data_IF_995991335978
#
_entry.id   IF_995991335978
#
_cell.length_a   1.000
_cell.length_b   1.000
_cell.length_c   1.000
_cell.angle_alpha   90.00
_cell.angle_beta   90.00
_cell.angle_gamma   90.00
#
_symmetry.space_group_name_H-M   'P 1'
#
loop_
_entity.id
_entity.type
_entity.pdbx_description
1 polymer ?
#
# COMPACT_ATOMS: atom_id res chain seq x y z
N UNK A 1 -17.28 10.00 9.63
CA UNK A 1 -18.41 10.14 8.22
C UNK A 1 -17.16 9.66 7.12
N UNK A 2 -17.87 9.01 5.40
CA UNK A 2 -17.03 8.81 4.65
C UNK A 2 -16.27 9.82 4.10
N UNK A 3 -15.09 10.33 3.67
CA UNK A 3 -15.01 11.30 2.65
C UNK A 3 -14.24 10.76 1.33
N UNK A 4 -13.90 9.48 1.14
CA UNK A 4 -14.47 8.75 0.04
C UNK A 4 -15.27 7.68 -0.14
N UNK A 5 -16.09 7.26 -1.15
CA UNK A 5 -17.19 6.29 -1.34
C UNK A 5 -17.01 5.45 -3.24
N UNK A 6 -16.45 4.62 -2.89
CA UNK A 6 -16.47 4.22 -4.32
C UNK A 6 -17.97 2.71 -4.52
N UNK A 7 -18.45 2.61 -5.49
CA UNK A 7 -19.67 1.84 -5.75
C UNK A 7 -19.57 1.06 -7.06
N UNK A 8 -19.62 -0.21 -7.14
CA UNK A 8 -19.36 -0.65 -8.30
C UNK A 8 -18.35 -0.40 -9.32
N UNK A 9 -17.36 -0.13 -8.87
CA UNK A 9 -16.59 0.82 -9.66
C UNK A 9 -15.73 -0.52 -10.76
N UNK A 10 -15.95 -0.04 -12.31
CA UNK A 10 -15.61 -0.87 -12.94
C UNK A 10 -14.19 -0.08 -14.05
N UNK A 11 -13.77 -0.99 -14.38
CA UNK A 11 -12.46 -0.89 -15.90
C UNK A 11 -12.11 -1.40 -16.20
N UNK A 12 -12.07 -1.60 -17.72
CA UNK A 12 -11.67 -2.49 -18.62
C UNK A 12 -10.27 -1.88 -19.35
N UNK A 13 -9.58 -2.21 -19.76
CA UNK A 13 -8.48 -2.07 -21.22
C UNK A 13 -8.76 -3.38 -22.21
N UNK A 14 -9.47 -2.93 -23.07
CA UNK A 14 -9.79 -4.37 -24.16
C UNK A 14 -10.68 -5.57 -23.31
N UNK A 15 -9.57 -6.34 -23.53
CA UNK A 15 -10.50 -7.58 -22.65
C UNK A 15 -9.48 -7.68 -21.34
N UNK A 16 -9.21 -7.09 -20.27
CA UNK A 16 -8.54 -7.43 -19.38
C UNK A 16 -9.66 -6.23 -18.61
N UNK A 17 -10.25 -6.65 -17.54
CA UNK A 17 -10.58 -6.04 -16.81
C UNK A 17 -9.94 -5.97 -15.50
N UNK A 18 -9.42 -4.73 -15.19
CA UNK A 18 -8.52 -4.07 -14.67
C UNK A 18 -9.05 -3.63 -13.16
N UNK A 19 -10.44 -3.52 -13.43
CA UNK A 19 -11.12 -3.21 -12.23
C UNK A 19 -12.44 -3.46 -12.19
N UNK A 20 -12.56 -4.56 -11.24
CA UNK A 20 -14.08 -5.41 -11.48
C UNK A 20 -15.31 -5.56 -10.39
N UNK A 21 -16.01 -4.23 -10.52
CA UNK A 21 -16.75 -4.43 -9.58
C UNK A 21 -16.40 -3.72 -7.83
N UNK A 22 -15.59 -2.97 -7.39
CA UNK A 22 -15.08 -3.10 -6.23
C UNK A 22 -15.76 -1.70 -5.99
N UNK A 23 -16.14 -1.98 -4.36
CA UNK A 23 -16.73 -1.17 -3.52
C UNK A 23 -16.40 -1.54 -2.40
N UNK A 24 -15.57 -0.08 -1.80
CA UNK A 24 -15.05 0.74 -0.58
C UNK A 24 -15.26 1.85 -0.33
N UNK A 25 -15.30 2.11 1.19
CA UNK A 25 -15.52 3.50 1.56
C UNK A 25 -14.01 4.12 2.51
N UNK A 26 -13.56 5.03 2.82
CA UNK A 26 -12.90 5.64 3.59
C UNK A 26 -13.13 6.99 4.55
N UNK A 27 -12.80 6.77 5.86
CA UNK A 27 -13.32 7.59 6.37
C UNK A 27 -12.69 8.97 6.71
N UNK A 28 -12.97 10.14 7.10
CA UNK A 28 -12.19 11.50 7.10
C UNK A 28 -10.63 11.06 8.19
N UNK A 29 -9.27 11.26 7.81
CA UNK A 29 -8.33 10.74 8.62
C UNK A 29 -7.82 9.78 8.31
N UNK A 30 -8.27 9.03 8.04
CA UNK A 30 -8.35 7.45 7.90
C UNK A 30 -7.17 7.16 6.82
N UNK A 31 -5.86 6.47 7.27
CA UNK A 31 -4.91 5.99 6.25
C UNK A 31 -5.93 4.24 5.66
N UNK A 32 -5.72 4.43 4.35
CA UNK A 32 -6.44 3.35 3.76
C UNK A 32 -5.47 2.97 2.99
N UNK A 33 -5.08 1.86 2.67
CA UNK A 33 -4.55 1.16 1.85
C UNK A 33 -5.17 -0.22 0.94
N UNK A 34 -4.77 0.31 -0.87
CA UNK A 34 -5.00 -0.26 -1.61
C UNK A 34 -3.63 -1.64 -1.68
N UNK A 35 -3.92 -2.92 -1.46
CA UNK A 35 -2.63 -3.94 -1.41
C UNK A 35 -2.93 -4.74 -1.88
N UNK A 36 -1.72 -5.35 -2.77
CA UNK A 36 -1.92 -6.43 -3.95
C UNK A 36 -0.57 -6.57 -5.10
N UNK A 37 -0.57 -7.40 -5.63
CA UNK A 37 0.40 -8.02 -6.38
C UNK A 37 0.62 -6.92 -7.64
N UNK A 38 1.29 -6.71 -8.82
CA UNK A 38 1.55 -5.93 -9.57
C UNK A 38 0.64 -6.67 -10.41
N UNK A 39 0.02 -5.73 -11.44
CA UNK A 39 -1.62 -5.73 -11.95
C UNK A 39 -2.85 -6.00 -11.92
N UNK A 40 -3.00 -5.72 -9.90
CA UNK A 40 -4.04 -6.63 -9.27
C UNK A 40 -5.02 -5.14 -9.42
N UNK A 41 -4.85 -3.98 -9.88
CA UNK A 41 -5.57 -2.88 -10.85
C UNK A 41 -5.50 -1.83 -9.46
N UNK A 42 -4.70 -1.85 -8.79
CA UNK A 42 -4.32 -0.86 -7.76
C UNK A 42 -4.07 1.12 -8.22
N UNK A 43 -3.15 0.64 -9.53
CA UNK A 43 -3.02 2.03 -9.84
C UNK A 43 -4.38 2.73 -10.93
N UNK A 44 -4.67 1.74 -11.54
CA UNK A 44 -6.13 1.81 -12.33
C UNK A 44 -7.19 2.62 -11.03
N UNK A 45 -7.21 1.94 -10.03
CA UNK A 45 -8.08 2.42 -8.93
C UNK A 45 -7.56 4.14 -8.84
N UNK A 46 -6.52 4.19 -8.14
CA UNK A 46 -5.89 5.28 -8.07
C UNK A 46 -5.92 6.53 -8.79
N UNK A 47 -6.12 6.39 -9.95
CA UNK A 47 -6.02 7.20 -11.26
C UNK A 47 -7.35 7.43 -11.60
N UNK A 48 -8.53 6.56 -11.58
CA UNK A 48 -9.82 6.76 -11.21
C UNK A 48 -10.59 7.79 -10.44
N UNK A 49 -9.74 7.74 -8.85
CA UNK A 49 -10.05 8.45 -8.22
C UNK A 49 -9.31 10.11 -7.59
N UNK A 50 -7.83 9.79 -8.80
CA UNK A 50 -7.31 11.04 -9.32
C UNK A 50 -8.45 12.10 -10.46
N UNK A 51 -9.60 11.35 -10.58
CA UNK A 51 -10.09 11.96 -12.57
C UNK A 51 -9.09 11.70 -13.67
N UNK A 52 -8.16 10.99 -13.21
CA UNK A 52 -7.00 10.99 -14.74
C UNK A 52 -7.72 10.02 -15.42
N UNK A 53 -8.11 9.34 -15.13
CA UNK A 53 -8.74 8.03 -16.18
C UNK A 53 -10.54 8.18 -15.78
N UNK A 54 -10.82 7.88 -16.62
CA UNK A 54 -12.75 7.73 -16.46
C UNK A 54 -12.98 6.40 -16.56
N UNK A 55 -13.53 5.98 -15.23
CA UNK A 55 -14.17 4.85 -15.14
C UNK A 55 -15.68 4.48 -16.46
N UNK A 56 -15.66 2.78 -16.90
CA UNK A 56 -16.74 2.77 -17.18
C UNK A 56 -17.66 2.71 -16.53
N UNK A 57 -17.95 1.73 -15.37
CA UNK A 57 -19.34 1.78 -14.93
C UNK A 57 -19.06 2.29 -13.27
N UNK A 58 -20.14 2.23 -12.25
CA UNK A 58 -20.05 2.80 -10.91
C UNK A 58 -19.82 4.13 -10.62
N UNK A 59 -20.12 4.81 -9.63
CA UNK A 59 -19.72 5.71 -9.21
C UNK A 59 -18.82 5.83 -7.95
N UNK A 60 -18.19 6.91 -7.94
CA UNK A 60 -16.61 7.30 -6.95
C UNK A 60 -17.17 9.00 -6.21
N UNK A 61 -17.47 8.71 -5.18
CA UNK A 61 -18.03 10.23 -4.46
C UNK A 61 -16.38 10.79 -3.77
N UNK A 62 -15.96 12.07 -3.76
CA UNK A 62 -14.88 12.49 -2.87
C UNK A 62 -15.78 13.84 -2.36
N UNK A 63 -15.29 13.81 -0.63
CA UNK A 63 -15.89 14.94 -0.19
C UNK A 63 -17.44 15.01 -0.47
N UNK A 64 -18.12 14.20 -0.78
CA UNK A 64 -19.60 14.09 -1.18
C UNK A 64 -19.38 14.12 -2.35
N UNK A 65 -18.75 15.09 -3.47
CA UNK A 65 -18.74 15.30 -5.02
C UNK A 65 -18.43 13.86 -6.07
N UNK A 66 -19.30 13.78 -7.02
CA UNK A 66 -18.97 12.98 -8.07
C UNK A 66 -17.74 13.74 -8.77
N UNK A 67 -16.83 12.61 -9.39
CA UNK A 67 -15.42 12.55 -9.70
C UNK A 67 -15.90 13.13 -11.08
N UNK A 68 -16.75 12.19 -11.73
CA UNK A 68 -17.29 12.74 -13.39
C UNK A 68 -18.32 14.02 -13.76
N UNK A 69 -18.58 14.61 -11.99
CA UNK A 69 -19.25 16.24 -12.63
C UNK A 69 -18.34 17.40 -11.91
N UNK A 70 -17.61 17.05 -10.63
CA UNK A 70 -17.14 17.78 -10.06
C UNK A 70 -15.39 17.85 -10.02
N UNK A 71 -15.25 17.10 -11.27
CA UNK A 71 -13.53 16.62 -11.43
C UNK A 71 -12.45 18.22 -11.31
N UNK A 72 -13.01 19.25 -11.21
CA UNK A 72 -12.28 20.19 -10.94
C UNK A 72 -11.63 20.66 -9.70
N UNK A 73 -13.20 21.09 -8.79
CA UNK A 73 -13.05 21.16 -7.73
C UNK A 73 -12.78 20.38 -6.72
N UNK A 74 -12.65 18.70 -7.19
CA UNK A 74 -12.11 17.77 -6.86
C UNK A 74 -10.51 17.37 -6.53
N UNK A 75 -9.84 17.99 -7.53
CA UNK A 75 -8.64 17.95 -8.20
C UNK A 75 -7.81 18.63 -7.23
N UNK A 76 -8.76 19.75 -6.94
CA UNK A 76 -7.74 21.49 -6.12
C UNK A 76 -7.54 20.83 -4.80
N UNK A 77 -8.69 20.08 -3.92
CA UNK A 77 -8.54 19.43 -2.63
C UNK A 77 -8.01 17.96 -2.38
N UNK A 78 -7.12 17.43 -3.45
CA UNK A 78 -6.52 16.23 -3.50
C UNK A 78 -4.90 16.44 -3.85
N UNK A 79 -4.44 16.05 -3.33
CA UNK A 79 -2.39 15.48 -3.42
C UNK A 79 -2.53 14.56 -4.34
N UNK A 80 -1.73 13.74 -5.39
CA UNK A 80 -1.65 12.82 -5.94
C UNK A 80 -0.08 12.20 -6.05
N UNK A 81 0.55 11.63 -5.48
CA UNK A 81 1.93 11.33 -5.81
C UNK A 81 2.07 9.83 -6.57
N UNK A 82 2.45 9.97 -7.91
CA UNK A 82 2.56 8.81 -8.75
C UNK A 82 3.63 8.21 -8.69
N UNK A 83 3.46 6.80 -8.82
CA UNK A 83 4.91 5.86 -8.73
C UNK A 83 5.69 6.51 -9.57
N UNK A 84 6.17 7.22 -10.70
CA UNK A 84 7.11 7.94 -11.12
C UNK A 84 6.91 9.31 -10.64
N UNK A 85 8.28 9.78 -10.12
CA UNK A 85 8.15 11.25 -9.94
C UNK A 85 7.60 11.70 -10.89
N UNK A 86 7.27 13.03 -10.64
CA UNK A 86 6.48 13.88 -11.55
C UNK A 86 7.04 15.08 -11.63
N UNK A 87 8.70 15.21 -10.91
CA UNK A 87 9.37 16.69 -10.85
C UNK A 87 10.29 16.74 -12.11
N UNK A 88 10.18 18.15 -12.38
CA UNK A 88 11.32 18.65 -13.20
C UNK A 88 12.45 18.12 -12.21
N UNK A 89 13.07 17.71 -13.67
CA UNK A 89 14.76 17.41 -13.01
C UNK A 89 15.94 18.79 -13.05
N UNK A 90 15.54 19.67 -13.97
CA UNK A 90 16.30 20.93 -14.35
C UNK A 90 15.87 21.73 -13.25
N UNK A 91 14.42 21.94 -12.54
CA UNK A 91 14.11 23.01 -11.59
C UNK A 91 15.17 22.51 -10.53
N UNK A 92 15.63 23.34 -9.52
CA UNK A 92 15.41 23.28 -8.23
C UNK A 92 14.88 22.74 -7.26
N UNK A 93 14.69 22.54 -5.76
CA UNK A 93 13.88 21.73 -4.94
C UNK A 93 12.98 22.96 -5.08
N UNK A 94 13.27 24.17 -4.90
CA UNK A 94 12.21 25.26 -4.77
C UNK A 94 11.83 25.84 -5.56
N UNK A 95 12.09 26.12 -7.34
CA UNK A 95 11.46 25.80 -8.16
C UNK A 95 10.06 24.87 -8.83
N UNK A 96 10.65 23.67 -7.96
CA UNK A 96 10.03 23.13 -8.09
C UNK A 96 8.26 22.73 -7.95
N UNK A 97 8.67 23.16 -6.03
CA UNK A 97 7.17 23.64 -4.86
C UNK A 97 6.35 25.09 -5.30
N UNK A 98 7.42 25.79 -6.19
CA UNK A 98 6.57 27.00 -6.68
C UNK A 98 6.00 26.78 -7.91
N UNK A 99 6.25 25.95 -8.97
CA UNK A 99 6.00 25.57 -10.04
C UNK A 99 4.10 24.87 -10.00
N UNK A 100 4.62 23.92 -8.56
CA UNK A 100 3.23 23.24 -8.20
C UNK A 100 2.34 24.30 -7.50
N UNK A 101 3.32 25.57 -6.91
CA UNK A 101 2.26 26.09 -5.98
C UNK A 101 1.10 27.14 -7.23
N UNK A 102 1.76 27.40 -8.55
CA UNK A 102 1.18 28.65 -9.45
C UNK A 102 0.57 27.58 -10.18
N UNK A 103 0.67 26.27 -10.35
CA UNK A 103 -0.68 25.23 -10.85
C UNK A 103 -1.60 25.66 -10.22
N UNK A 104 -1.26 25.27 -8.98
CA UNK A 104 -2.83 25.52 -8.04
C UNK A 104 -3.36 26.89 -7.59
N UNK A 105 -2.72 27.80 -8.14
CA UNK A 105 -3.08 29.51 -7.59
C UNK A 105 -3.01 29.41 -6.18
N UNK A 106 -1.76 28.73 -5.84
CA UNK A 106 -1.52 29.18 -4.44
C UNK A 106 -0.66 30.51 -4.13
N UNK A 107 -1.59 31.84 -3.84
CA UNK A 107 -0.98 33.04 -3.46
C UNK A 107 -0.14 32.79 -1.91
N UNK A 108 0.96 33.71 -1.85
CA UNK A 108 1.72 33.79 -0.36
C UNK A 108 2.15 32.46 -0.53
N UNK A 109 2.69 31.53 -1.15
CA UNK A 109 3.24 30.26 -0.95
C UNK A 109 4.30 30.03 -0.34
N UNK A 110 5.26 31.63 -0.07
CA UNK A 110 6.95 31.11 0.32
C UNK A 110 6.69 30.71 2.05
N UNK A 111 5.64 31.32 2.76
CA UNK A 111 5.99 30.15 4.32
C UNK A 111 5.15 28.91 4.19
N UNK A 112 4.47 28.55 3.60
CA UNK A 112 4.08 27.35 3.38
C UNK A 112 5.26 26.15 2.81
N UNK A 113 5.85 27.02 1.51
CA UNK A 113 7.39 25.92 0.81
C UNK A 113 7.74 25.86 2.37
N UNK A 114 8.71 26.76 2.58
CA UNK A 114 9.38 27.02 3.79
C UNK A 114 8.51 25.91 5.09
N UNK A 115 7.80 25.90 5.33
CA UNK A 115 6.86 24.64 6.39
C UNK A 115 7.30 23.40 5.91
N UNK A 116 7.05 23.73 4.58
CA UNK A 116 6.95 22.30 3.58
C UNK A 116 8.54 21.77 3.46
N UNK A 117 9.47 22.08 3.24
CA UNK A 117 10.92 22.27 3.27
C UNK A 117 11.46 21.50 4.59
N UNK A 118 11.68 22.51 5.88
CA UNK A 118 11.34 22.12 6.86
C UNK A 118 10.77 20.46 7.36
N UNK A 119 9.66 20.35 6.95
CA UNK A 119 9.16 19.07 7.54
C UNK A 119 9.53 17.79 6.76
N UNK A 120 9.95 18.00 5.50
CA UNK A 120 10.11 17.12 4.76
C UNK A 120 12.21 16.98 4.47
N UNK A 121 12.82 18.21 5.76
CA UNK A 121 13.99 17.99 6.02
C UNK A 121 14.70 18.68 4.22
N UNK A 122 13.96 18.70 3.58
CA UNK A 122 14.60 19.30 2.03
C UNK A 122 15.33 20.54 2.21
N UNK A 123 15.29 21.71 3.37
CA UNK A 123 15.56 23.12 3.48
C UNK A 123 17.06 23.35 3.06
N UNK A 124 17.96 22.01 3.77
CA UNK A 124 19.94 22.13 3.92
C UNK A 124 19.96 22.25 2.22
N UNK A 125 18.66 22.13 1.55
CA UNK A 125 18.85 21.55 -0.48
C UNK A 125 18.39 22.02 -1.34
N UNK A 126 17.75 23.35 -0.45
CA UNK A 126 16.57 24.36 -1.44
C UNK A 126 17.25 24.33 -2.62
N UNK A 127 18.30 24.78 -3.02
CA UNK A 127 19.12 25.42 -4.32
C UNK A 127 19.71 24.14 -4.85
N UNK A 128 19.39 22.86 -4.46
CA UNK A 128 20.08 22.17 -5.28
C UNK A 128 18.71 21.25 -6.54
N UNK A 129 19.30 21.18 -7.42
CA UNK A 129 18.60 20.71 -8.82
C UNK A 129 17.47 19.09 -8.60
N UNK A 130 16.94 19.27 -9.12
CA UNK A 130 15.56 17.63 -8.70
C UNK A 130 16.70 16.37 -8.94
N UNK A 131 17.42 16.61 -9.87
CA UNK A 131 18.11 15.00 -10.85
C UNK A 131 19.09 14.88 -9.86
N UNK A 132 19.75 15.80 -8.98
CA UNK A 132 20.69 15.32 -8.17
C UNK A 132 20.08 15.04 -6.69
N UNK A 133 19.07 15.11 -6.42
CA UNK A 133 18.65 14.40 -5.01
C UNK A 133 19.00 12.47 -5.19
N UNK A 134 18.93 11.86 -4.21
CA UNK A 134 18.69 10.53 -4.03
C UNK A 134 17.05 10.42 -4.26
N UNK A 135 17.09 9.08 -4.18
CA UNK A 135 15.40 8.89 -5.26
C UNK A 135 14.91 9.22 -3.37
N UNK A 136 15.09 9.00 -2.31
CA UNK A 136 14.00 9.35 -1.26
C UNK A 136 13.78 10.24 -1.00
N UNK A 137 14.92 11.58 -1.32
CA UNK A 137 15.14 13.08 -1.25
C UNK A 137 14.04 13.31 -2.52
N UNK A 138 13.88 12.76 -3.82
CA UNK A 138 12.99 13.29 -5.07
C UNK A 138 11.65 12.57 -4.48
N UNK A 139 11.50 11.67 -3.38
CA UNK A 139 9.62 10.95 -3.10
C UNK A 139 9.45 12.40 -2.10
N UNK A 140 10.48 12.93 -1.08
CA UNK A 140 9.68 13.98 0.08
C UNK A 140 9.77 15.33 -0.84
N UNK A 141 10.44 15.29 -1.93
CA UNK A 141 10.04 16.97 -2.35
C UNK A 141 8.68 16.81 -3.45
N UNK A 142 8.51 15.24 -4.05
CA UNK A 142 7.07 15.16 -4.70
C UNK A 142 6.22 15.17 -3.90
N UNK A 143 6.07 14.59 -2.81
CA UNK A 143 5.35 14.89 -1.88
C UNK A 143 5.29 16.44 -1.27
N UNK A 144 6.19 17.14 -0.74
CA UNK A 144 5.92 18.70 -0.63
C UNK A 144 5.20 19.24 -1.82
N UNK A 145 5.89 18.89 -3.09
CA UNK A 145 4.75 19.33 -4.42
C UNK A 145 3.27 18.71 -4.02
N UNK A 146 3.15 18.01 -3.82
CA UNK A 146 1.75 17.33 -3.75
C UNK A 146 0.90 18.00 -2.29
N UNK A 147 1.45 18.93 -1.55
CA UNK A 147 1.26 19.56 -0.66
C UNK A 147 1.24 20.99 -0.27
N UNK A 148 1.56 21.48 -1.17
CA UNK A 148 1.40 23.00 -0.99
C UNK A 148 0.46 24.02 -1.36
N UNK A 149 -0.82 22.89 -1.92
CA UNK A 149 -2.29 23.63 -1.96
C UNK A 149 -3.04 22.91 -0.88
N UNK A 150 -2.63 22.46 0.03
CA UNK A 150 -3.64 22.33 1.44
C UNK A 150 -4.56 21.36 1.06
N UNK A 151 -4.25 19.82 0.38
CA UNK A 151 -5.07 18.80 0.13
C UNK A 151 -5.92 18.30 1.34
N UNK A 152 -7.71 17.99 1.14
CA UNK A 152 -7.71 17.13 2.23
C UNK A 152 -7.71 15.54 2.33
N UNK A 153 -7.68 14.95 0.72
CA UNK A 153 -7.06 13.75 0.81
C UNK A 153 -5.67 13.83 0.46
N UNK A 154 -4.72 12.67 0.40
CA UNK A 154 -3.62 12.48 -0.14
C UNK A 154 -3.74 11.22 -0.82
N UNK A 155 -3.40 11.24 -1.91
CA UNK A 155 -3.28 9.61 -2.98
C UNK A 155 -1.98 9.22 -2.99
N UNK A 156 -1.67 8.37 -2.90
CA UNK A 156 0.27 7.89 -2.83
C UNK A 156 0.06 6.42 -4.03
N UNK A 157 0.73 6.41 -4.84
CA UNK A 157 0.90 5.25 -5.67
C UNK A 157 2.03 4.60 -5.48
N UNK A 158 2.40 3.68 -4.91
CA UNK A 158 3.58 2.70 -4.62
C UNK A 158 4.92 3.86 -4.46
N UNK A 159 4.44 4.49 -3.05
CA UNK A 159 5.45 5.70 -2.32
C UNK A 159 6.70 5.36 -2.10
N UNK A 160 6.95 4.07 -1.83
CA UNK A 160 8.41 3.85 -1.14
C UNK A 160 9.11 2.60 -2.17
N UNK A 161 8.36 2.30 -3.44
CA UNK A 161 9.28 1.25 -4.31
C UNK A 161 10.51 1.85 -4.81
N UNK A 162 11.25 1.17 -4.75
CA UNK A 162 12.98 1.78 -5.30
C UNK A 162 13.44 2.67 -3.82
N UNK A 163 13.37 2.97 -2.72
CA UNK A 163 13.08 3.85 -2.12
C UNK A 163 14.16 2.78 -0.67
N UNK A 164 15.47 3.36 -0.17
CA UNK A 164 15.75 2.71 0.69
C UNK A 164 15.47 2.52 1.87
N UNK A 165 15.89 1.27 2.92
CA UNK A 165 14.96 1.20 4.16
C UNK A 165 15.07 2.79 5.07
N UNK A 166 15.96 3.42 4.97
CA UNK A 166 16.17 4.94 6.34
C UNK A 166 15.33 5.72 5.68
N UNK A 167 15.26 6.09 4.56
CA UNK A 167 14.08 7.40 3.54
C UNK A 167 12.62 6.72 4.06
N UNK A 168 12.83 5.20 4.02
CA UNK A 168 11.26 4.88 3.66
C UNK A 168 10.85 4.69 4.80
N UNK A 169 11.86 4.48 5.65
CA UNK A 169 11.45 4.93 8.00
C UNK A 169 11.06 6.48 7.69
N UNK A 170 11.72 7.52 6.97
CA UNK A 170 11.62 8.31 7.51
C UNK A 170 10.27 9.11 6.89
N UNK A 171 9.93 8.52 5.15
CA UNK A 171 8.51 9.14 5.17
C UNK A 171 7.42 8.15 5.31
N UNK A 172 7.63 7.48 6.31
CA UNK A 172 6.45 6.88 7.12
C UNK A 172 6.40 7.95 8.46
N UNK A 173 7.54 8.48 9.00
CA UNK A 173 7.13 9.33 9.62
C UNK A 173 6.09 10.73 9.25
N UNK A 174 6.44 10.98 8.19
CA UNK A 174 5.94 12.18 7.71
C UNK A 174 4.38 11.93 7.14
N UNK A 175 4.10 10.57 6.42
CA UNK A 175 2.89 9.96 6.49
C UNK A 175 1.92 10.47 7.86
N UNK A 176 2.60 9.58 8.87
CA UNK A 176 1.84 9.27 10.24
C UNK A 176 1.94 11.08 11.12
N UNK A 177 2.20 12.07 10.72
CA UNK A 177 2.14 13.57 11.07
C UNK A 177 1.15 14.19 10.35
N UNK A 178 0.94 13.54 9.01
CA UNK A 178 -0.10 14.26 7.73
C UNK A 178 -1.50 13.74 8.58
N UNK A 179 -1.45 12.41 8.86
CA UNK A 179 -2.38 11.92 9.57
C UNK A 179 -3.37 12.34 10.58
N UNK A 180 -2.08 13.15 11.74
CA UNK A 180 -2.80 13.51 12.84
C UNK A 180 -2.90 15.53 12.73
N UNK A 181 -2.42 15.38 12.06
CA UNK A 181 -2.98 17.40 10.63
C UNK A 181 -4.34 16.55 10.07
N UNK A 182 -5.13 15.25 10.30
CA UNK A 182 -6.51 15.65 9.85
C UNK A 182 -6.41 15.14 8.48
N UNK A 183 -5.34 14.96 7.31
CA UNK A 183 -5.32 14.39 5.79
C UNK A 183 -5.68 13.03 6.06
N UNK A 184 -6.73 12.73 5.18
CA UNK A 184 -6.85 11.53 4.42
C UNK A 184 -6.27 11.12 3.76
N UNK A 185 -5.25 9.69 3.85
CA UNK A 185 -4.80 8.70 2.97
C UNK A 185 -4.96 7.84 2.53
N UNK A 186 -4.70 7.64 0.89
CA UNK A 186 -4.93 6.60 -0.07
C UNK A 186 -3.57 5.73 -0.28
N UNK A 187 -3.41 4.81 -0.13
CA UNK A 187 -1.73 4.19 -0.97
C UNK A 187 -1.89 3.44 -1.13
N UNK A 188 -1.32 2.61 -2.55
CA UNK A 188 -1.06 1.67 -3.22
C UNK A 188 -0.08 0.97 -2.78
N UNK A 189 0.01 -0.17 -2.52
CA UNK A 189 1.57 -1.13 -2.04
C UNK A 189 1.46 -2.34 -2.67
N UNK A 190 2.14 -3.23 -3.37
CA UNK A 190 2.56 -4.40 -3.00
C UNK A 190 3.08 -5.07 -1.69
N UNK A 191 3.61 -3.89 -1.03
CA UNK A 191 4.73 -4.88 0.57
C UNK A 191 3.15 -5.09 1.29
N UNK A 192 3.43 -6.09 2.14
CA UNK A 192 2.18 -6.42 2.96
C UNK A 192 2.62 -5.91 4.61
N UNK A 193 4.12 -5.57 4.53
CA UNK A 193 4.59 -5.22 5.40
C UNK A 193 4.31 -3.57 6.02
N UNK A 194 3.83 -2.77 4.58
CA UNK A 194 3.54 -1.76 4.57
C UNK A 194 2.16 -1.52 4.92
N UNK A 195 1.43 -2.27 4.48
CA UNK A 195 0.01 -2.33 4.61
C UNK A 195 -0.34 -2.66 6.40
N UNK A 196 0.30 -2.91 7.39
CA UNK A 196 0.31 -3.21 8.72
C UNK A 196 0.50 -1.75 9.41
N UNK A 197 0.61 -1.30 8.60
CA UNK A 197 0.87 0.36 9.05
C UNK A 197 -0.59 1.27 8.81
N UNK A 198 -1.33 0.55 7.76
CA UNK A 198 -2.71 1.18 7.54
C UNK A 198 -3.92 1.33 8.90
N UNK A 199 -5.01 1.93 8.54
CA UNK A 199 -5.92 1.70 9.57
C UNK A 199 -7.07 0.28 8.80
N UNK A 200 -6.85 0.65 7.84
CA UNK A 200 -7.66 -0.35 7.15
C UNK A 200 -6.75 -0.50 5.49
N UNK A 201 -7.10 -1.69 5.06
CA UNK A 201 -7.00 -2.30 3.79
C UNK A 201 -7.49 -3.38 3.31
N UNK A 202 -7.50 -2.72 1.82
CA UNK A 202 -8.44 -3.56 0.62
C UNK A 202 -7.29 -4.36 -0.03
N UNK A 203 -7.27 -5.79 0.29
CA UNK A 203 -6.77 -6.91 -0.43
C UNK A 203 -7.35 -7.04 -1.70
N UNK A 204 -6.38 -6.89 -2.90
CA UNK A 204 -6.55 -6.63 -4.50
C UNK A 204 -5.94 -7.98 -4.78
N UNK A 205 -6.67 -8.79 -5.99
CA UNK A 205 -6.31 -9.61 -6.82
C UNK A 205 -6.77 -9.24 -7.93
N UNK A 206 -6.54 -9.42 -9.32
CA UNK A 206 -6.83 -9.74 -10.49
C UNK A 206 -8.28 -8.74 -10.47
N UNK A 207 -8.20 -7.50 -10.17
CA UNK A 207 -9.10 -6.48 -10.34
C UNK A 207 -10.24 -6.50 -9.62
N UNK A 208 -10.35 -7.25 -8.10
CA UNK A 208 -11.25 -7.73 -7.28
C UNK A 208 -10.70 -7.19 -5.79
N UNK A 209 -11.49 -6.69 -4.95
CA UNK A 209 -11.20 -6.91 -3.21
C UNK A 209 -11.87 -8.59 -3.27
N UNK A 210 -10.48 -9.25 -2.64
CA UNK A 210 -10.88 -10.17 -1.57
C UNK A 210 -11.16 -10.38 -0.62
N UNK A 211 -10.62 -9.02 0.62
CA UNK A 211 -10.89 -8.72 1.72
C UNK A 211 -10.66 -7.71 2.11
N UNK A 212 -11.24 -7.10 2.67
CA UNK A 212 -11.64 -5.74 3.64
C UNK A 212 -11.64 -5.80 4.69
N UNK A 213 -10.95 -5.04 5.58
CA UNK A 213 -10.74 -4.47 6.58
C UNK A 213 -9.36 -4.10 7.79
N UNK A 214 -9.38 -3.80 8.93
CA UNK A 214 -8.53 -3.54 9.42
C UNK A 214 -6.97 -4.60 9.44
N UNK A 215 -6.08 -4.34 9.24
CA UNK A 215 -4.92 -5.77 9.45
C UNK A 215 -5.20 -6.30 10.34
N UNK A 216 -5.69 -6.33 11.84
CA UNK A 216 -5.70 -6.94 12.98
C UNK A 216 -6.77 -7.86 12.55
N UNK A 217 -7.99 -7.45 12.46
CA UNK A 217 -8.99 -7.98 12.32
C UNK A 217 -9.22 -9.23 10.66
N UNK A 218 -8.67 -8.91 9.83
CA UNK A 218 -8.31 -9.80 8.75
C UNK A 218 -7.38 -11.02 8.98
N UNK A 219 -6.22 -10.60 9.98
CA UNK A 219 -5.45 -12.02 11.06
C UNK A 219 -6.78 -13.11 12.02
N UNK A 220 -7.45 -11.98 12.34
CA UNK A 220 -8.25 -12.71 13.50
C UNK A 220 -9.29 -13.71 12.62
N UNK A 221 -10.08 -13.00 11.59
CA UNK A 221 -10.76 -13.87 10.91
C UNK A 221 -10.49 -15.15 10.25
N UNK A 222 -9.70 -15.08 10.05
CA UNK A 222 -8.60 -16.58 9.19
C UNK A 222 -9.00 -18.05 10.59
N UNK A 223 -8.66 -17.60 11.68
CA UNK A 223 -9.28 -18.15 13.35
C UNK A 223 -8.37 -19.63 12.76
N UNK A 224 -7.02 -19.27 11.99
CA UNK A 224 -5.54 -20.36 11.80
C UNK A 224 -4.74 -19.56 12.90
N UNK A 225 -3.95 -20.95 12.50
CA UNK A 225 -2.27 -20.86 13.11
C UNK A 225 -1.55 -21.24 12.01
N UNK A 226 0.17 -20.19 11.93
CA UNK A 226 0.65 -20.95 11.62
C UNK A 226 1.91 -21.34 12.48
N UNK A 227 2.17 -22.40 11.86
CA UNK A 227 3.52 -23.15 12.23
C UNK A 227 4.62 -23.40 11.38
N UNK A 228 5.77 -22.66 12.23
CA UNK A 228 7.04 -22.04 10.84
C UNK A 228 7.68 -23.35 11.62
N UNK A 229 9.04 -23.72 10.60
CA UNK A 229 9.65 -24.66 10.50
C UNK A 229 10.74 -24.29 10.07
N UNK A 230 11.85 -24.85 11.00
CA UNK A 230 12.84 -24.23 10.13
C UNK A 230 14.01 -25.86 10.13
N UNK A 231 14.21 -26.33 8.81
CA UNK A 231 14.64 -27.57 8.96
C UNK A 231 15.74 -28.01 7.54
N UNK A 232 16.11 -28.68 7.54
CA UNK A 232 17.36 -29.36 6.30
C UNK A 232 17.06 -30.89 6.34
N UNK A 233 17.04 -31.08 5.23
CA UNK A 233 17.15 -30.38 4.04
C UNK A 233 15.67 -29.71 3.54
N UNK A 234 14.85 -28.99 3.45
CA UNK A 234 13.98 -28.06 3.39
C UNK A 234 13.23 -28.07 2.58
N UNK A 235 13.98 -28.39 0.98
CA UNK A 235 12.68 -28.72 -0.32
C UNK A 235 12.06 -29.96 0.08
N UNK A 236 12.51 -31.31 0.56
CA UNK A 236 12.08 -32.51 0.75
C UNK A 236 11.38 -32.38 1.70
N UNK A 237 11.48 -31.77 2.79
CA UNK A 237 10.71 -31.58 3.96
C UNK A 237 8.92 -30.88 3.34
N UNK A 238 9.25 -29.81 2.61
CA UNK A 238 8.03 -29.26 2.15
C UNK A 238 7.46 -29.51 0.73
N UNK A 239 8.20 -30.98 0.19
CA UNK A 239 7.31 -32.49 -0.84
C UNK A 239 6.80 -33.00 0.35
N UNK A 240 7.43 -33.76 1.14
CA UNK A 240 6.86 -35.00 2.35
C UNK A 240 5.65 -34.09 2.60
N UNK A 241 5.21 -33.11 3.47
CA UNK A 241 4.41 -31.68 3.51
C UNK A 241 2.88 -32.11 2.93
N UNK A 242 3.80 -31.90 1.85
CA UNK A 242 2.38 -31.40 0.52
C UNK A 242 2.03 -33.07 -0.06
N UNK A 243 2.43 -34.04 0.29
CA UNK A 243 2.15 -35.44 -0.07
C UNK A 243 1.50 -35.95 0.83
N UNK A 244 1.29 -35.95 1.75
CA UNK A 244 1.06 -36.45 3.15
C UNK A 244 -0.16 -35.77 3.81
N UNK A 245 -0.22 -34.69 3.80
CA UNK A 245 -1.01 -33.88 5.05
C UNK A 245 -1.80 -32.83 3.70
N UNK A 246 -3.08 -32.54 3.60
CA UNK A 246 -4.23 -31.90 3.45
C UNK A 246 -4.03 -30.16 4.06
N UNK A 247 -2.72 -29.83 4.15
CA UNK A 247 -2.92 -28.97 5.17
C UNK A 247 -2.04 -27.68 3.60
N UNK A 248 -2.44 -26.25 4.53
CA UNK A 248 -1.47 -25.41 3.14
C UNK A 248 0.12 -25.13 3.92
N UNK A 249 0.69 -25.83 2.70
CA UNK A 249 2.16 -25.55 2.62
C UNK A 249 2.82 -24.56 2.34
N UNK A 250 3.69 -23.36 2.65
CA UNK A 250 4.01 -22.84 2.26
C UNK A 250 5.49 -22.30 2.06
N UNK A 251 6.10 -22.01 1.37
CA UNK A 251 8.15 -22.41 1.61
C UNK A 251 8.42 -20.32 1.57
N UNK A 252 8.84 -20.47 2.33
CA UNK A 252 9.67 -18.88 3.04
C UNK A 252 10.84 -18.90 3.34
N UNK A 253 12.10 -19.10 2.34
CA UNK A 253 13.39 -18.55 2.49
C UNK A 253 13.39 -20.18 3.00
N UNK A 254 14.10 -19.60 4.28
CA UNK A 254 15.00 -20.50 4.80
C UNK A 254 13.81 -21.23 5.86
N UNK A 255 12.80 -21.61 5.65
CA UNK A 255 11.75 -21.99 6.51
C UNK A 255 10.03 -22.35 5.90
N UNK A 256 9.50 -23.15 6.34
CA UNK A 256 7.87 -23.67 6.15
C UNK A 256 7.34 -23.29 6.92
N UNK A 257 6.36 -22.48 6.69
CA UNK A 257 5.18 -21.91 7.06
C UNK A 257 3.38 -22.93 6.70
N UNK A 258 3.55 -23.71 7.63
CA UNK A 258 1.68 -24.53 7.45
C UNK A 258 0.55 -24.11 8.54
N UNK A 259 -0.09 -23.63 7.40
CA UNK A 259 -1.28 -23.21 7.77
C UNK A 259 -2.35 -24.24 8.59
N UNK A 260 -3.00 -23.78 9.61
CA UNK A 260 -3.47 -25.14 10.47
C UNK A 260 -4.90 -24.09 11.53
N UNK A 261 -5.85 -25.21 11.74
CA UNK A 261 -6.42 -24.79 12.70
C UNK A 261 -5.74 -25.02 14.50
N UNK A 262 -6.31 -24.34 14.46
CA UNK A 262 -5.74 -23.99 16.51
C UNK A 262 -5.88 -25.32 17.30
N UNK A 263 -6.80 -26.20 16.49
CA UNK A 263 -6.54 -27.48 17.54
C UNK A 263 -5.73 -28.73 16.48
N UNK A 264 -5.23 -28.46 15.80
CA UNK A 264 -4.36 -28.89 15.30
C UNK A 264 -2.83 -29.29 15.90
N UNK A 265 -2.43 -30.39 16.52
CA UNK A 265 -1.87 -31.58 16.79
C UNK A 265 0.01 -31.32 15.58
N UNK A 266 0.33 -29.81 15.81
CA UNK A 266 1.59 -30.09 15.08
C UNK A 266 2.81 -31.07 15.55
N UNK A 267 3.02 -31.50 16.62
CA UNK A 267 3.66 -32.52 17.00
C UNK A 267 3.77 -33.75 15.79
N UNK A 268 2.69 -33.89 15.17
CA UNK A 268 2.72 -34.85 14.09
C UNK A 268 3.53 -34.66 13.02
N UNK A 269 3.49 -33.50 12.80
CA UNK A 269 4.49 -33.25 11.27
C UNK A 269 5.91 -33.05 11.75
N UNK A 270 6.31 -32.70 13.30
CA UNK A 270 7.81 -32.65 13.65
C UNK A 270 8.25 -34.61 13.63
N UNK A 271 6.86 -35.20 14.34
CA UNK A 271 7.68 -36.80 14.29
C UNK A 271 7.23 -37.35 13.17
N UNK A 272 6.76 -36.61 11.82
CA UNK A 272 6.68 -37.59 10.78
C UNK A 272 8.04 -37.18 9.66
N UNK A 273 8.44 -35.75 9.66
CA UNK A 273 9.82 -35.11 9.27
C UNK A 273 10.78 -35.65 10.05
N UNK A 274 11.04 -35.97 10.85
CA UNK A 274 11.92 -36.43 11.91
C UNK A 274 12.11 -37.99 11.16
N UNK A 275 11.39 -38.83 11.32
CA UNK A 275 11.13 -40.16 10.69
C UNK A 275 11.63 -40.43 9.12
N UNK A 276 11.51 -39.14 8.40
CA UNK A 276 11.71 -39.08 7.23
C UNK A 276 13.00 -38.78 7.28
N UNK A 277 13.95 -38.40 8.24
CA UNK A 277 15.18 -37.64 8.12
C UNK A 277 15.43 -36.43 7.81
N UNK A 278 14.62 -35.94 8.18
CA UNK A 278 14.39 -34.14 8.13
C UNK A 278 15.30 -33.77 9.67
N UNK A 279 16.33 -33.14 9.59
CA UNK A 279 16.60 -32.28 10.99
C UNK A 279 15.94 -30.85 11.25
N UNK A 280 15.20 -31.04 12.60
CA UNK A 280 14.62 -29.97 12.97
C UNK A 280 15.58 -28.99 13.51
N UNK A 281 15.32 -27.65 12.99
CA UNK A 281 16.11 -26.65 13.67
C UNK A 281 15.63 -25.66 14.60
N UNK A 282 14.68 -25.76 14.26
CA UNK A 282 13.63 -24.96 15.05
C UNK A 282 12.27 -24.77 14.54
N UNK A 283 11.43 -24.74 15.41
CA UNK A 283 10.03 -24.57 15.43
C UNK A 283 8.91 -23.76 16.28
N UNK A 284 8.14 -23.11 16.01
CA UNK A 284 7.07 -22.15 16.82
C UNK A 284 5.88 -22.35 16.07
N UNK A 285 5.09 -22.01 17.04
CA UNK A 285 3.61 -21.44 16.30
C UNK A 285 3.27 -19.51 16.47
N UNK A 286 2.86 -19.22 15.18
CA UNK A 286 2.53 -17.83 15.62
C UNK A 286 1.45 -17.50 14.87
N UNK A 287 1.00 -15.96 14.76
CA UNK A 287 -0.11 -15.60 14.27
C UNK A 287 -0.09 -15.61 12.93
N UNK A 288 -0.91 -15.86 11.68
CA UNK A 288 -0.65 -15.55 10.44
C UNK A 288 -0.16 -13.98 10.10
N UNK A 289 0.53 -13.79 9.22
CA UNK A 289 1.24 -12.49 8.69
C UNK A 289 0.08 -12.22 7.57
N UNK A 290 -0.02 -11.19 6.96
CA UNK A 290 -0.68 -10.54 6.15
C UNK A 290 -0.26 -11.46 4.45
N UNK A 291 0.65 -12.15 4.81
CA UNK A 291 1.35 -12.82 3.63
C UNK A 291 0.66 -13.44 3.38
N UNK A 292 0.84 -14.73 4.64
CA UNK A 292 -0.22 -16.08 4.82
C UNK A 292 -1.38 -15.91 4.79
N UNK A 293 -2.22 -14.77 4.99
CA UNK A 293 -3.63 -14.52 4.69
C UNK A 293 -3.97 -14.44 2.95
N UNK A 294 -3.10 -13.26 2.48
CA UNK A 294 -3.70 -13.17 1.07
C UNK A 294 -3.31 -14.65 0.37
N UNK A 295 -2.08 -15.22 0.40
CA UNK A 295 -1.64 -16.26 0.08
C UNK A 295 -2.74 -17.42 0.10
N UNK A 296 -3.48 -17.29 1.11
CA UNK A 296 -4.49 -17.79 1.58
C UNK A 296 -5.61 -17.62 0.72
N UNK A 297 -6.25 -16.81 0.69
CA UNK A 297 -7.45 -16.30 0.08
C UNK A 297 -7.20 -15.67 -1.45
N UNK A 298 -6.13 -16.13 -2.38
CA UNK A 298 -5.67 -16.63 -3.59
C UNK A 298 -6.03 -17.22 -4.33
N UNK A 299 -6.09 -18.60 -3.44
CA UNK A 299 -6.27 -20.29 -3.77
C UNK A 299 -7.78 -20.36 -4.80
#
# INVERSE_FOLDING_TARGET
MSIIQVTNLHKSYETLKAVNGISFSIEKGEMFGLVGPDGAGKTTTIRILCGLIKQDEGVVLLMGKDILKEKKEIQNNIGYLSQKFSLYGDLTVDENIEFFAEIHDVKDYNQRRDELLEFTRLKPFRKRLADQLSGGMKQKLALACSLIHKPQILFLDEPTTGVDPVSRRDFWKILSQLLKEGITILMTTPYLDEAERCNRIALMNKGNIIALDSPIKLKEKINKQVIEIVCNPIRNAYKLLKEKFSLEVQLFGDRINIISDKSFDYEKIIDFLTQNGIEIIDKRITTPSLENIFMHLIK
#
